data_IF_418895909074
#
_entry.id   IF_418895909074
#
_cell.length_a   1.000
_cell.length_b   1.000
_cell.length_c   1.000
_cell.angle_alpha   90.00
_cell.angle_beta   90.00
_cell.angle_gamma   90.00
#
_symmetry.space_group_name_H-M   'P 1'
#
loop_
_entity.id
_entity.type
_entity.pdbx_description
1 polymer ?
#
# COMPACT_ATOMS: atom_id res chain seq x y z
N UNK A 1 -5.75 5.55 -2.05
CA UNK A 1 -5.14 4.86 -1.08
C UNK A 1 -3.69 4.65 -1.16
N UNK A 2 -2.72 4.04 -0.61
CA UNK A 2 -1.21 3.90 -0.28
C UNK A 2 -0.79 3.35 0.80
N UNK A 3 -0.09 2.38 0.31
CA UNK A 3 0.89 1.57 1.62
C UNK A 3 2.81 1.52 1.05
N UNK A 4 3.04 0.73 1.79
CA UNK A 4 4.51 0.31 1.75
C UNK A 4 5.22 1.18 0.49
N UNK A 5 5.33 2.61 1.17
CA UNK A 5 6.10 3.53 0.76
C UNK A 5 8.03 3.06 0.86
N UNK A 6 7.80 2.37 2.00
CA UNK A 6 9.63 2.87 2.30
C UNK A 6 10.36 3.96 2.25
N UNK A 7 9.77 4.76 2.28
CA UNK A 7 10.48 6.44 2.14
C UNK A 7 12.10 5.92 3.17
N UNK A 8 12.69 6.76 2.39
CA UNK A 8 14.04 6.02 2.57
C UNK A 8 14.93 5.26 2.17
N UNK A 9 14.64 4.17 1.68
CA UNK A 9 14.84 2.82 0.66
C UNK A 9 15.66 3.49 -0.20
N UNK A 10 16.43 3.31 -0.74
CA UNK A 10 17.22 3.19 -2.16
C UNK A 10 15.78 2.76 -3.50
N UNK A 11 14.89 1.99 -2.97
CA UNK A 11 14.03 1.23 -3.99
C UNK A 11 12.82 1.61 -4.16
N UNK A 12 12.74 2.81 -3.56
CA UNK A 12 11.73 3.71 -3.27
C UNK A 12 11.85 5.20 -3.94
N UNK A 13 10.35 5.77 -3.51
CA UNK A 13 10.66 6.86 -4.01
C UNK A 13 10.87 7.93 -2.83
N UNK A 14 11.69 9.22 -3.37
CA UNK A 14 12.62 10.09 -2.63
C UNK A 14 12.00 11.11 -3.23
N UNK A 15 12.00 12.09 -2.50
CA UNK A 15 11.85 14.00 -3.09
C UNK A 15 12.97 14.33 -3.72
N UNK A 16 12.80 15.06 -4.76
CA UNK A 16 14.65 14.98 -5.17
C UNK A 16 15.29 16.36 -4.16
N UNK A 17 14.38 17.28 -3.87
CA UNK A 17 14.70 18.64 -3.55
C UNK A 17 14.38 18.68 -1.61
N UNK A 18 14.74 17.32 -1.38
CA UNK A 18 14.61 17.03 0.19
C UNK A 18 15.97 17.05 0.59
N UNK A 19 16.45 18.00 1.72
CA UNK A 19 17.66 18.45 2.21
C UNK A 19 17.63 17.85 3.78
N UNK A 20 18.33 16.91 4.24
CA UNK A 20 18.56 16.24 5.81
C UNK A 20 18.32 17.78 6.42
N UNK A 21 18.39 17.34 7.82
CA UNK A 21 19.21 18.12 8.89
C UNK A 21 20.15 18.93 9.21
N UNK A 22 21.08 18.63 8.20
CA UNK A 22 22.09 19.02 7.96
C UNK A 22 22.56 20.09 6.02
N UNK A 23 21.30 19.78 5.64
CA UNK A 23 21.39 20.82 4.34
C UNK A 23 22.12 19.50 3.08
N UNK A 24 22.36 18.47 3.61
CA UNK A 24 22.36 17.28 2.62
C UNK A 24 21.61 16.70 1.93
N UNK A 25 21.38 17.37 0.23
CA UNK A 25 21.02 16.67 -0.67
C UNK A 25 21.39 14.74 -1.06
N UNK A 26 20.51 14.34 -1.61
CA UNK A 26 20.76 12.80 -2.43
C UNK A 26 20.14 12.39 -3.34
N UNK A 27 21.45 12.07 -3.71
CA UNK A 27 20.57 12.62 -5.50
C UNK A 27 20.32 10.98 -6.02
N UNK A 28 19.43 10.89 -6.63
CA UNK A 28 18.27 9.77 -6.56
C UNK A 28 18.74 8.80 -7.87
N UNK A 29 18.87 7.34 -7.61
CA UNK A 29 19.33 6.95 -8.57
C UNK A 29 18.09 6.53 -9.54
N UNK A 30 18.39 5.40 -10.72
CA UNK A 30 17.39 5.30 -11.76
C UNK A 30 16.20 4.65 -11.58
N UNK A 31 16.04 3.98 -10.02
CA UNK A 31 14.75 3.16 -9.75
C UNK A 31 13.62 4.47 -9.56
N UNK A 32 15.04 5.39 -8.27
CA UNK A 32 13.74 6.15 -7.83
C UNK A 32 13.60 7.66 -8.65
N UNK A 33 14.26 7.61 -9.71
CA UNK A 33 13.78 8.66 -10.52
C UNK A 33 12.70 8.17 -11.04
N UNK A 34 12.70 7.64 -11.62
CA UNK A 34 11.39 6.43 -12.09
C UNK A 34 10.11 6.77 -11.05
N UNK A 35 10.59 6.38 -10.05
CA UNK A 35 9.19 6.16 -8.91
C UNK A 35 8.85 7.60 -8.69
N UNK A 36 9.78 8.43 -8.49
CA UNK A 36 9.08 10.16 -8.99
C UNK A 36 8.73 10.05 -9.97
N UNK A 37 8.88 9.64 -10.61
CA UNK A 37 7.76 10.61 -12.13
C UNK A 37 6.58 10.07 -12.03
N UNK A 38 6.69 8.45 -11.88
CA UNK A 38 5.19 7.30 -11.21
C UNK A 38 4.55 8.73 -9.96
N UNK A 39 4.85 9.20 -8.78
CA UNK A 39 4.63 10.36 -8.03
C UNK A 39 3.96 11.13 -8.46
N UNK A 40 4.54 11.63 -9.43
CA UNK A 40 4.18 12.99 -10.04
C UNK A 40 3.01 13.07 -11.10
N UNK A 41 2.77 11.53 -11.56
CA UNK A 41 2.24 10.81 -12.45
C UNK A 41 0.72 10.60 -12.22
N UNK A 42 0.97 10.00 -10.71
CA UNK A 42 0.00 9.90 -9.66
C UNK A 42 -0.81 11.35 -9.56
N UNK A 43 0.13 12.35 -8.56
CA UNK A 43 -0.28 13.43 -8.29
C UNK A 43 -1.36 14.33 -9.02
N UNK A 44 -0.48 14.16 -10.65
CA UNK A 44 -1.44 14.84 -11.98
C UNK A 44 -2.92 14.33 -12.08
N UNK A 45 -2.74 13.00 -12.23
CA UNK A 45 -3.82 12.21 -12.21
C UNK A 45 -4.79 12.54 -11.04
N UNK A 46 -4.85 12.51 -10.02
CA UNK A 46 -5.91 13.12 -8.92
C UNK A 46 -6.38 14.26 -9.44
N UNK A 47 -5.21 15.37 -9.81
CA UNK A 47 -6.05 16.77 -9.53
C UNK A 47 -7.47 17.45 -10.05
N UNK A 48 -7.71 16.30 -11.00
CA UNK A 48 -9.30 16.22 -11.07
C UNK A 48 -10.31 16.03 -10.44
N UNK A 49 -9.79 14.74 -9.92
CA UNK A 49 -10.41 13.63 -9.03
C UNK A 49 -10.49 14.73 -7.50
N UNK A 50 -9.54 14.83 -7.43
CA UNK A 50 -9.55 15.80 -5.52
C UNK A 50 -9.81 14.51 -5.08
N UNK A 51 -9.46 13.95 -4.45
CA UNK A 51 -10.13 12.55 -3.45
C UNK A 51 -10.01 13.32 -2.32
N UNK A 52 -11.49 12.45 -1.46
CA UNK A 52 -11.45 13.44 -0.27
C UNK A 52 -10.19 13.42 0.97
N UNK A 53 -9.81 12.07 0.98
CA UNK A 53 -8.63 11.67 2.35
C UNK A 53 -7.72 10.52 1.37
N UNK A 54 -7.11 10.28 2.34
CA UNK A 54 -5.64 9.41 2.14
C UNK A 54 -5.72 8.29 3.23
N UNK A 55 -5.59 7.05 2.96
CA UNK A 55 -5.39 6.12 3.76
C UNK A 55 -4.48 5.46 3.63
N UNK A 56 -3.53 5.35 4.38
CA UNK A 56 -2.09 4.89 4.42
C UNK A 56 -2.26 3.88 5.54
N UNK A 57 -1.79 2.43 4.38
CA UNK A 57 -1.90 1.30 5.12
C UNK A 57 -0.10 0.62 5.59
N UNK A 58 0.38 1.18 6.09
CA UNK A 58 1.85 0.90 7.34
C UNK A 58 2.75 0.69 6.27
N UNK A 59 3.69 1.18 6.36
CA UNK A 59 5.23 0.56 6.25
C UNK A 59 5.76 1.53 5.16
N UNK A 60 5.61 3.23 5.87
CA UNK A 60 5.71 4.76 4.97
C UNK A 60 6.79 4.82 4.97
N UNK A 61 7.66 4.39 6.16
CA UNK A 61 8.83 4.60 5.77
C UNK A 61 10.11 3.14 6.07
N UNK A 62 11.22 3.15 5.52
CA UNK A 62 11.99 2.27 5.36
C UNK A 62 12.54 1.71 6.98
N UNK A 63 13.05 2.41 7.33
CA UNK A 63 13.33 2.37 9.09
C UNK A 63 15.00 2.05 8.78
N UNK A 64 15.50 1.31 9.86
CA UNK A 64 16.81 1.63 10.04
C UNK A 64 17.61 0.62 9.09
N UNK A 65 16.74 -0.45 9.03
CA UNK A 65 17.34 -1.47 7.89
C UNK A 65 19.10 -2.66 8.68
N UNK A 66 18.26 -2.65 10.07
CA UNK A 66 19.40 -3.54 10.46
C UNK A 66 20.41 -4.92 9.86
N UNK A 67 19.02 -5.68 9.47
CA UNK A 67 20.20 -6.71 8.99
C UNK A 67 20.92 -6.53 7.51
N UNK A 68 21.10 -5.73 7.10
CA UNK A 68 21.62 -4.87 6.24
C UNK A 68 22.96 -3.91 6.03
N UNK A 69 22.76 -3.42 7.15
CA UNK A 69 23.72 -2.11 8.39
C UNK A 69 23.16 -0.79 7.25
N UNK A 70 21.91 -0.32 7.31
CA UNK A 70 21.56 0.45 6.25
C UNK A 70 22.05 0.49 5.14
N UNK A 71 22.61 -0.06 4.51
CA UNK A 71 23.05 -0.16 2.85
C UNK A 71 22.29 0.41 2.12
N UNK A 72 21.00 -0.35 2.20
CA UNK A 72 19.92 -0.27 1.16
C UNK A 72 18.58 1.32 0.82
N UNK A 73 19.54 2.01 2.02
CA UNK A 73 18.83 3.03 2.72
C UNK A 73 19.71 4.14 2.64
N UNK A 74 18.47 5.36 1.62
CA UNK A 74 19.04 6.43 1.86
C UNK A 74 20.22 7.53 2.97
N UNK A 75 18.93 7.83 4.15
CA UNK A 75 19.37 7.85 5.57
C UNK A 75 18.93 6.77 6.64
N UNK A 76 19.94 6.94 7.54
CA UNK A 76 19.13 5.75 8.78
C UNK A 76 18.64 6.77 10.05
N UNK A 77 18.65 8.15 9.74
CA UNK A 77 17.87 9.30 10.52
C UNK A 77 16.51 8.62 10.11
N UNK A 78 15.41 8.38 11.17
CA UNK A 78 13.97 8.03 10.63
C UNK A 78 13.46 9.73 10.69
N UNK A 79 14.14 10.70 11.44
CA UNK A 79 12.83 11.94 11.01
C UNK A 79 13.61 12.29 10.04
N UNK A 80 14.70 12.60 9.61
CA UNK A 80 14.76 12.71 7.81
C UNK A 80 13.73 11.90 6.72
N UNK A 81 13.94 10.35 7.24
CA UNK A 81 12.85 9.61 6.65
C UNK A 81 11.52 10.03 6.54
N UNK A 82 10.62 10.14 7.60
CA UNK A 82 9.36 10.64 7.86
C UNK A 82 9.22 12.01 7.42
N UNK A 83 9.87 13.01 7.75
CA UNK A 83 10.19 14.36 7.26
C UNK A 83 9.40 14.28 5.51
N UNK A 84 10.68 13.71 4.87
CA UNK A 84 10.75 13.29 2.98
C UNK A 84 9.37 12.98 2.99
N UNK A 85 8.84 11.78 3.98
CA UNK A 85 7.51 10.93 3.58
C UNK A 85 6.57 12.34 3.72
N UNK A 86 6.17 12.94 4.91
CA UNK A 86 4.83 13.90 5.01
C UNK A 86 5.43 15.16 3.40
N UNK A 87 6.34 15.04 3.32
CA UNK A 87 6.29 16.67 2.15
C UNK A 87 5.92 15.95 0.93
N UNK A 88 6.17 14.11 0.28
CA UNK A 88 5.94 13.32 -0.34
C UNK A 88 4.63 13.83 -0.50
N UNK A 89 3.37 12.86 0.67
CA UNK A 89 2.16 13.15 0.65
C UNK A 89 1.58 14.33 0.74
N UNK A 90 2.10 15.76 1.31
CA UNK A 90 1.49 16.80 1.34
C UNK A 90 1.89 17.07 -0.85
N UNK A 91 2.11 16.48 -1.24
CA UNK A 91 1.95 16.96 -2.90
C UNK A 91 0.78 16.23 -3.73
N UNK A 92 -0.31 15.60 -2.53
CA UNK A 92 -1.62 14.65 -3.36
C UNK A 92 -2.48 15.65 -2.89
N UNK A 93 -3.02 16.14 -3.90
CA UNK A 93 -3.81 17.28 -4.02
C UNK A 93 -5.51 16.61 -3.75
N UNK A 94 -5.95 17.20 -2.47
CA UNK A 94 -6.59 16.70 -1.22
C UNK A 94 -7.88 17.58 -1.39
N UNK A 95 -9.04 17.30 -1.27
CA UNK A 95 -10.22 18.38 -0.85
C UNK A 95 -9.95 18.67 0.21
N UNK A 96 -9.92 17.64 1.25
CA UNK A 96 -9.69 18.01 2.93
C UNK A 96 -8.25 17.38 3.45
N UNK A 97 -7.76 17.85 3.66
CA UNK A 97 -6.14 17.49 4.16
C UNK A 97 -5.96 16.49 5.07
N UNK A 98 -6.66 15.27 4.99
CA UNK A 98 -6.91 13.90 5.81
C UNK A 98 -6.16 12.85 5.70
N UNK A 99 -5.71 12.88 6.77
CA UNK A 99 -4.52 11.01 6.34
C UNK A 99 -5.17 10.59 7.50
N UNK A 100 -5.46 9.02 6.98
CA UNK A 100 -5.84 7.81 8.05
C UNK A 100 -5.09 7.48 7.94
N UNK A 101 -3.93 6.88 9.74
CA UNK A 101 -2.50 5.92 9.06
C UNK A 101 -2.55 4.68 9.83
N UNK A 102 -2.40 3.96 9.46
CA UNK A 102 -2.13 2.27 10.33
C UNK A 102 -0.67 2.35 10.55
N UNK A 103 -0.21 1.71 11.64
CA UNK A 103 1.08 1.37 11.86
C UNK A 103 1.49 0.41 11.11
N UNK A 104 3.09 0.26 10.73
CA UNK A 104 3.41 -1.04 10.23
C UNK A 104 3.76 -1.98 10.44
N UNK A 105 5.05 -2.51 9.82
CA UNK A 105 5.94 -3.71 10.64
C UNK A 105 6.78 -3.46 11.52
N UNK A 106 6.63 -3.54 12.91
CA UNK A 106 7.99 -2.95 13.60
C UNK A 106 9.47 -3.07 12.74
N UNK A 107 9.38 -3.88 12.10
CA UNK A 107 11.21 -4.14 11.45
C UNK A 107 11.45 -2.78 10.51
N UNK A 108 10.23 -1.72 10.10
CA UNK A 108 10.51 -0.30 9.61
C UNK A 108 10.06 0.73 10.45
N UNK A 109 8.96 0.21 11.40
CA UNK A 109 9.32 1.40 12.48
C UNK A 109 10.49 1.45 13.74
N UNK A 110 11.28 0.38 13.87
CA UNK A 110 12.41 0.70 14.58
C UNK A 110 11.98 0.07 15.83
N UNK A 111 11.56 -1.12 16.41
CA UNK A 111 10.96 -1.40 17.55
C UNK A 111 10.57 -0.44 18.41
N UNK A 112 9.89 0.07 19.18
CA UNK A 112 9.19 1.22 20.03
C UNK A 112 9.43 2.68 19.41
N UNK A 113 9.41 2.87 18.00
CA UNK A 113 9.79 4.44 17.62
C UNK A 113 7.85 4.56 17.45
N UNK A 114 7.79 6.21 17.39
CA UNK A 114 6.42 6.58 17.54
C UNK A 114 6.33 7.25 15.82
N UNK A 115 7.27 6.91 14.35
CA UNK A 115 7.84 7.67 13.71
C UNK A 115 5.93 7.72 12.90
N UNK A 116 5.14 6.51 12.68
CA UNK A 116 4.64 6.94 11.64
C UNK A 116 3.37 7.65 12.73
N UNK A 117 3.28 7.55 13.83
CA UNK A 117 2.10 8.04 14.49
C UNK A 117 2.94 9.94 14.30
N UNK A 118 3.77 10.25 14.62
CA UNK A 118 4.61 11.71 13.95
C UNK A 118 4.19 12.08 12.78
N UNK A 119 4.23 11.28 12.10
CA UNK A 119 3.76 11.48 10.27
C UNK A 119 2.08 11.48 10.49
N UNK A 120 1.54 10.67 11.07
CA UNK A 120 0.06 10.94 11.11
C UNK A 120 -0.38 12.37 11.80
N UNK A 121 0.49 12.73 12.77
CA UNK A 121 0.10 14.08 13.57
C UNK A 121 0.79 15.48 12.88
N UNK A 122 1.77 15.57 12.10
CA UNK A 122 2.48 16.23 11.07
C UNK A 122 1.32 16.46 9.66
N UNK A 123 0.85 15.35 9.48
CA UNK A 123 -0.19 15.62 8.01
C UNK A 123 -1.28 16.07 8.52
N UNK A 124 -2.19 16.14 9.65
CA UNK A 124 -3.69 15.98 10.19
C UNK A 124 -3.23 17.26 11.08
N UNK A 125 -2.47 18.07 11.18
CA UNK A 125 -2.34 19.21 12.24
C UNK A 125 -2.50 18.32 13.86
N UNK A 126 -2.28 17.59 14.23
CA UNK A 126 -1.61 17.13 15.62
C UNK A 126 -3.33 16.63 15.85
N UNK A 127 -4.29 16.17 14.81
CA UNK A 127 -5.57 15.39 15.26
C UNK A 127 -5.28 14.03 15.53
N UNK A 128 -5.72 13.39 16.20
CA UNK A 128 -5.31 11.99 16.97
C UNK A 128 -6.75 11.48 15.91
N UNK A 129 -8.00 12.20 15.58
CA UNK A 129 -8.88 11.25 15.01
C UNK A 129 -8.53 10.08 13.85
N UNK A 130 -7.43 10.98 13.25
CA UNK A 130 -7.01 9.84 11.87
C UNK A 130 -5.93 8.78 12.18
N UNK A 131 -5.72 8.75 13.32
CA UNK A 131 -4.37 7.61 13.69
C UNK A 131 -5.92 6.33 14.24
N UNK A 132 -5.03 5.29 13.08
CA UNK A 132 -5.88 4.10 13.26
C UNK A 132 -4.89 3.13 14.12
N UNK A 133 -4.15 2.81 14.79
CA UNK A 133 -2.58 2.36 14.98
C UNK A 133 -2.63 1.00 14.48
N UNK A 134 -2.34 -0.35 15.10
CA UNK A 134 -2.63 -1.30 14.42
C UNK A 134 -3.49 -1.68 13.18
N UNK A 135 -4.77 -1.69 13.84
CA UNK A 135 -5.97 -1.87 12.95
C UNK A 135 -7.14 -0.70 13.67
N UNK A 136 -7.71 -0.44 12.48
CA UNK A 136 -8.90 0.71 12.37
C UNK A 136 -9.98 0.30 11.83
N UNK A 137 -11.04 1.46 11.82
CA UNK A 137 -12.36 1.04 11.09
C UNK A 137 -12.45 2.73 10.60
N UNK A 138 -12.89 2.78 9.52
CA UNK A 138 -12.97 3.80 8.94
C UNK A 138 -14.80 4.03 8.10
N UNK A 139 -15.50 4.99 8.84
CA UNK A 139 -17.21 4.64 8.32
C UNK A 139 -17.37 6.13 7.69
N UNK A 140 -17.48 5.46 6.79
CA UNK A 140 -18.11 6.11 5.37
C UNK A 140 -19.65 6.37 4.86
N UNK A 141 -20.67 7.04 5.60
CA UNK A 141 -22.20 6.69 5.64
C UNK A 141 -22.49 5.46 6.17
N UNK A 142 -23.15 4.52 5.27
CA UNK A 142 -23.49 3.45 5.61
C UNK A 142 -22.14 1.86 5.42
N UNK A 143 -21.27 2.53 4.88
CA UNK A 143 -20.41 1.15 4.67
C UNK A 143 -18.96 1.01 5.82
N UNK A 144 -18.65 0.42 5.99
CA UNK A 144 -17.23 0.31 6.97
C UNK A 144 -16.23 -0.60 5.99
N UNK A 145 -14.92 0.64 5.79
CA UNK A 145 -13.65 0.14 5.84
C UNK A 145 -12.65 -0.47 6.89
N UNK A 146 -12.27 -1.65 7.07
CA UNK A 146 -11.15 -2.10 8.02
C UNK A 146 -9.39 -1.75 7.17
N UNK A 147 -8.83 -1.44 7.86
CA UNK A 147 -7.82 -1.21 7.40
C UNK A 147 -6.61 -2.15 8.44
N UNK A 148 -5.41 -2.60 7.98
CA UNK A 148 -4.38 -2.75 8.91
C UNK A 148 -3.33 -3.20 8.17
N UNK A 149 -2.05 -2.95 8.35
CA UNK A 149 -0.85 -3.39 7.49
C UNK A 149 -1.00 -4.98 6.82
N UNK A 150 -1.32 -5.66 7.76
CA UNK A 150 -0.83 -7.12 7.62
C UNK A 150 0.08 -7.48 8.11
N UNK A 151 0.35 -9.12 8.53
CA UNK A 151 1.17 -9.48 9.28
C UNK A 151 1.69 -10.81 8.92
N UNK A 152 1.16 -11.28 7.49
CA UNK A 152 0.85 -12.86 6.85
C UNK A 152 2.27 -12.66 5.89
N UNK A 153 3.27 -13.93 5.76
CA UNK A 153 4.48 -13.88 5.20
C UNK A 153 4.07 -15.06 4.23
N UNK A 154 2.62 -15.17 2.99
CA UNK A 154 2.40 -15.77 1.76
C UNK A 154 2.63 -14.32 1.07
N UNK A 155 4.12 -14.49 0.32
CA UNK A 155 4.35 -14.29 -0.98
C UNK A 155 3.83 -14.99 -2.20
N UNK A 156 3.59 -16.14 -2.29
CA UNK A 156 3.30 -16.98 -3.14
C UNK A 156 1.79 -17.52 -3.26
N UNK A 157 0.96 -16.94 -2.51
CA UNK A 157 -0.55 -16.85 -2.14
C UNK A 157 -1.43 -15.94 -1.68
N UNK A 158 -1.15 -14.82 -2.23
CA UNK A 158 -2.42 -13.85 -2.14
C UNK A 158 -3.39 -13.90 -1.72
N UNK A 159 -3.64 -14.48 -2.63
CA UNK A 159 -5.39 -14.53 -2.51
C UNK A 159 -6.15 -15.74 -1.14
N UNK A 160 -4.98 -16.21 -0.44
CA UNK A 160 -5.35 -16.97 0.82
C UNK A 160 -4.65 -16.51 1.93
N UNK A 161 -4.57 -15.58 1.89
CA UNK A 161 -3.86 -14.11 3.09
C UNK A 161 -5.69 -13.78 3.14
N UNK A 162 -6.06 -12.82 2.00
CA UNK A 162 -7.61 -12.08 1.76
C UNK A 162 -8.19 -13.26 2.21
N UNK A 163 -8.16 -14.67 1.70
CA UNK A 163 -9.54 -15.49 2.25
C UNK A 163 -9.39 -15.96 4.00
N UNK A 164 -7.98 -15.99 4.73
CA UNK A 164 -8.14 -15.57 6.10
C UNK A 164 -8.48 -14.35 6.51
N UNK A 165 -8.33 -13.50 6.02
CA UNK A 165 -8.67 -12.10 6.67
C UNK A 165 -10.10 -11.87 6.75
N UNK A 166 -10.73 -12.34 5.45
CA UNK A 166 -12.09 -12.61 5.61
C UNK A 166 -12.61 -13.19 6.50
N UNK A 167 -12.25 -15.01 6.56
CA UNK A 167 -12.31 -15.66 7.92
C UNK A 167 -12.78 -15.06 8.58
N UNK A 168 -11.11 -14.49 9.05
CA UNK A 168 -11.05 -13.83 10.42
C UNK A 168 -12.32 -12.62 11.17
N UNK A 169 -12.73 -11.86 10.31
CA UNK A 169 -13.39 -10.46 10.18
C UNK A 169 -15.33 -11.73 10.39
N UNK A 170 -15.35 -12.33 9.59
CA UNK A 170 -16.59 -12.99 9.62
C UNK A 170 -17.11 -13.55 11.38
N UNK A 171 -15.29 -14.42 11.99
CA UNK A 171 -15.45 -15.00 12.76
C UNK A 171 -15.72 -14.57 14.32
N UNK A 172 -14.45 -13.31 14.28
CA UNK A 172 -15.02 -11.80 14.63
C UNK A 172 -16.27 -11.17 15.14
N UNK A 173 -16.98 -10.93 14.29
CA UNK A 173 -18.04 -10.35 13.93
C UNK A 173 -19.23 -11.33 14.69
N UNK A 174 -19.21 -12.94 14.72
CA UNK A 174 -20.46 -13.99 15.39
C UNK A 174 -19.53 -13.70 16.77
N UNK A 175 -18.51 -13.94 17.01
CA UNK A 175 -17.94 -14.70 18.30
C UNK A 175 -17.99 -13.06 19.39
N UNK A 176 -17.58 -12.07 18.97
CA UNK A 176 -17.78 -10.81 19.63
C UNK A 176 -18.80 -9.59 19.39
N UNK A 177 -19.37 -10.39 18.91
CA UNK A 177 -21.49 -9.69 18.45
C UNK A 177 -20.73 -7.99 17.67
N UNK A 178 -19.92 -7.94 16.98
CA UNK A 178 -19.34 -6.37 16.78
C UNK A 178 -20.39 -6.19 15.16
N UNK A 179 -21.17 -5.17 15.74
CA UNK A 179 -22.23 -4.74 15.10
C UNK A 179 -21.66 -3.87 14.12
N UNK A 180 -20.54 -4.17 13.47
CA UNK A 180 -19.97 -4.05 12.04
C UNK A 180 -19.37 -4.72 11.20
N UNK A 181 -20.26 -5.64 9.81
CA UNK A 181 -19.79 -5.99 8.76
C UNK A 181 -18.66 -5.43 8.30
N UNK A 182 -17.38 -5.41 7.79
CA UNK A 182 -16.97 -4.80 7.04
C UNK A 182 -17.54 -4.81 5.73
N UNK A 183 -17.37 -3.97 4.70
CA UNK A 183 -17.59 -3.81 2.91
C UNK A 183 -16.22 -4.21 2.70
N UNK A 184 -14.77 -3.34 3.14
CA UNK A 184 -13.78 -3.73 1.62
C UNK A 184 -13.23 -3.75 3.88
N UNK A 185 -12.03 -4.86 3.35
CA UNK A 185 -11.12 -5.06 4.50
C UNK A 185 -9.47 -4.91 3.75
N UNK A 186 -8.40 -3.92 4.14
CA UNK A 186 -7.56 -3.95 3.64
C UNK A 186 -6.07 -3.42 3.98
N UNK A 187 -5.53 -4.91 3.50
CA UNK A 187 -4.16 -4.82 3.85
C UNK A 187 -2.63 -4.44 2.33
N UNK A 188 -1.45 -4.19 3.39
CA UNK A 188 -0.14 -3.94 2.16
C UNK A 188 0.50 -4.82 2.18
N UNK A 189 1.54 -4.58 3.07
CA UNK A 189 2.68 -5.78 3.68
C UNK A 189 3.56 -6.49 2.20
N UNK A 190 2.00 -7.11 1.08
CA UNK A 190 2.84 -7.81 0.21
C UNK A 190 3.46 -7.31 -0.92
N UNK A 191 2.97 -6.07 -1.12
CA UNK A 191 3.57 -5.71 -2.57
C UNK A 191 2.92 -5.47 -3.78
N UNK A 192 1.95 -6.72 -3.90
CA UNK A 192 0.86 -7.21 -5.18
C UNK A 192 -0.15 -6.50 -4.65
N UNK A 193 -0.90 -6.54 -5.76
CA UNK A 193 -2.51 -5.74 -5.71
C UNK A 193 -3.10 -7.23 -5.58
N UNK A 194 -4.30 -7.59 -5.13
CA UNK A 194 -5.06 -8.45 -5.24
C UNK A 194 -6.32 -7.95 -4.75
N UNK A 195 -7.19 -8.25 -5.38
CA UNK A 195 -8.51 -7.97 -5.06
C UNK A 195 -9.38 -9.18 -5.07
N UNK A 196 -10.38 -9.39 -3.99
CA UNK A 196 -11.22 -10.35 -4.02
C UNK A 196 -12.83 -10.19 -3.40
N UNK A 197 -13.58 -10.83 -3.84
CA UNK A 197 -14.62 -10.15 -4.05
C UNK A 197 -15.74 -11.31 -3.53
N UNK A 198 -16.53 -11.24 -2.21
CA UNK A 198 -17.22 -12.55 -1.90
C UNK A 198 -18.53 -12.57 -1.10
N UNK A 199 -19.69 -12.77 -1.80
CA UNK A 199 -20.98 -12.46 -1.24
C UNK A 199 -20.93 -13.02 0.45
N UNK A 200 -21.35 -12.15 1.46
CA UNK A 200 -21.31 -12.09 2.54
C UNK A 200 -22.84 -11.73 3.14
N UNK A 201 -22.87 -12.11 4.60
CA UNK A 201 -24.22 -11.27 4.72
C UNK A 201 -23.64 -10.46 5.50
N UNK A 202 -24.74 -9.55 6.30
CA UNK A 202 -24.75 -8.25 6.53
C UNK A 202 -25.46 -8.83 8.01
N UNK A 203 -24.73 -8.36 8.94
CA UNK A 203 -25.24 -8.66 10.21
C UNK A 203 -26.48 -7.35 10.87
N UNK A 204 -27.53 -7.62 10.54
CA UNK A 204 -28.64 -7.05 10.57
C UNK A 204 -28.82 -6.04 11.58
N UNK A 205 -28.05 -5.30 12.36
CA UNK A 205 -27.69 -4.56 13.34
C UNK A 205 -27.46 -2.55 13.31
N UNK A 206 -27.71 -2.57 11.21
CA UNK A 206 -27.80 -0.80 11.23
C UNK A 206 -29.15 -0.74 11.10
N UNK A 207 -29.30 0.32 12.14
CA UNK A 207 -31.60 0.45 12.39
C UNK A 207 -31.54 1.00 11.75
N UNK A 208 -30.98 1.64 10.17
CA UNK A 208 -31.25 2.65 9.42
C UNK A 208 -31.30 2.14 7.66
N UNK A 209 -30.52 0.67 7.60
CA UNK A 209 -30.08 0.36 6.72
C UNK A 209 -31.66 -0.77 5.96
N UNK A 210 -32.56 0.20 4.96
CA UNK A 210 -32.96 -0.76 3.85
C UNK A 210 -32.16 -1.38 2.89
N UNK A 211 -30.64 -1.74 2.98
CA UNK A 211 -29.87 -2.64 2.38
C UNK A 211 -30.14 -4.08 2.06
N UNK A 212 -30.20 -4.64 1.38
CA UNK A 212 -30.51 -6.01 1.27
C UNK A 212 -30.04 -6.84 2.03
N UNK A 213 -29.88 -8.03 2.83
CA UNK A 213 -29.21 -8.78 3.70
C UNK A 213 -27.83 -9.36 2.91
N UNK A 214 -28.15 -9.72 2.12
CA UNK A 214 -26.58 -10.31 0.88
C UNK A 214 -25.66 -9.06 0.39
N UNK A 215 -24.60 -8.62 0.81
CA UNK A 215 -23.61 -7.55 0.37
C UNK A 215 -22.47 -8.62 -0.19
N UNK A 216 -21.63 -7.74 -1.00
CA UNK A 216 -20.45 -7.42 -1.49
C UNK A 216 -19.35 -7.68 -0.30
N UNK A 217 -18.52 -8.54 0.22
CA UNK A 217 -17.56 -8.03 1.17
C UNK A 217 -16.06 -7.73 -0.13
N UNK A 218 -15.60 -6.89 0.04
CA UNK A 218 -14.31 -6.95 -0.57
C UNK A 218 -13.40 -6.78 -0.21
N UNK A 219 -11.89 -7.85 -0.16
CA UNK A 219 -10.94 -7.81 0.54
C UNK A 219 -9.73 -7.92 -0.57
N UNK A 220 -8.74 -6.46 -0.23
CA UNK A 220 -7.66 -5.92 -1.07
C UNK A 220 -6.43 -5.53 -0.59
N UNK A 221 -5.52 -6.43 -0.94
CA UNK A 221 -3.72 -6.16 -0.90
C UNK A 221 -3.85 -4.81 -2.14
N UNK A 222 -3.16 -3.93 -1.06
CA UNK A 222 -2.66 -3.02 -1.76
C UNK A 222 -1.20 -2.63 -3.02
N UNK A 223 -1.29 -2.75 -3.53
CA UNK A 223 0.25 -2.72 -4.60
C UNK A 223 1.01 -1.49 -3.59
N UNK A 224 2.29 -1.40 -3.68
CA UNK A 224 3.45 -0.94 -3.43
C UNK A 224 4.08 0.39 -4.18
N UNK A 225 4.31 1.20 -3.14
CA UNK A 225 5.65 2.52 -4.01
C UNK A 225 6.94 2.03 -3.99
N UNK A 226 7.35 0.69 -3.84
CA UNK A 226 8.45 0.41 -3.95
C UNK A 226 8.77 -1.01 -4.69
N UNK A 227 9.92 -0.35 -5.25
CA UNK A 227 10.70 -1.13 -6.34
C UNK A 227 11.14 -2.82 -5.28
N UNK A 228 11.91 -3.58 -6.19
CA UNK A 228 11.75 -5.30 -5.98
C UNK A 228 13.07 -4.46 -5.39
N UNK A 229 13.26 -5.21 -3.96
CA UNK A 229 14.50 -5.15 -2.96
C UNK A 229 15.08 -6.77 -3.53
N UNK A 230 16.79 -6.30 -3.03
CA UNK A 230 17.28 -7.49 -2.83
C UNK A 230 16.76 -8.97 -1.92
N UNK A 231 16.35 -8.29 -0.96
CA UNK A 231 15.41 -9.36 -0.46
C UNK A 231 14.14 -9.89 -0.84
N UNK A 232 13.20 -9.45 -1.57
CA UNK A 232 12.61 -9.75 -1.74
C UNK A 232 13.01 -10.87 -3.36
N UNK A 233 14.38 -10.71 -3.64
CA UNK A 233 14.58 -11.32 -5.09
C UNK A 233 15.12 -13.05 -4.59
N UNK A 234 15.90 -12.69 -3.04
CA UNK A 234 16.51 -14.25 -2.59
C UNK A 234 15.11 -14.56 -1.77
N UNK A 235 14.14 -14.38 -1.27
CA UNK A 235 12.74 -14.39 -0.29
C UNK A 235 12.42 -15.38 -1.70
N UNK A 236 12.10 -14.74 -2.60
CA UNK A 236 10.96 -15.23 -3.62
C UNK A 236 11.66 -16.25 -4.45
N UNK A 237 11.76 -17.29 -4.74
CA UNK A 237 12.52 -18.06 -6.20
C UNK A 237 11.89 -17.49 -7.59
N UNK A 238 9.79 -17.42 -7.45
CA UNK A 238 9.10 -17.23 -8.43
C UNK A 238 9.29 -15.39 -8.64
N UNK A 239 10.43 -14.68 -7.95
CA UNK A 239 10.86 -13.23 -8.43
C UNK A 239 9.38 -12.42 -8.32
N UNK A 240 8.62 -12.66 -7.43
CA UNK A 240 7.93 -11.46 -7.69
C UNK A 240 7.77 -10.05 -7.63
N UNK A 241 7.66 -9.50 -9.18
CA UNK A 241 7.51 -8.05 -8.60
C UNK A 241 6.67 -7.71 -8.59
N UNK A 242 7.48 -6.53 -7.54
CA UNK A 242 5.84 -5.86 -6.87
C UNK A 242 5.35 -5.16 -7.90
N UNK A 243 3.91 -4.72 -7.85
CA UNK A 243 3.29 -3.89 -8.30
C UNK A 243 3.20 -2.35 -7.81
N UNK A 244 3.63 -1.71 -8.76
CA UNK A 244 3.92 0.27 -8.39
C UNK A 244 2.47 0.61 -8.36
N UNK A 245 1.92 1.02 -7.56
CA UNK A 245 0.69 2.05 -7.74
C UNK A 245 -0.14 2.61 -6.32
N UNK A 246 -1.06 2.58 -6.97
CA UNK A 246 -1.90 3.04 -5.98
C UNK A 246 -3.14 2.18 -6.39
N UNK A 247 -4.30 2.94 -4.94
CA UNK A 247 -5.85 2.25 -5.04
C UNK A 247 -6.80 3.63 -5.17
N UNK A 248 -7.93 3.60 -5.57
CA UNK A 248 -8.84 4.56 -5.49
C UNK A 248 -10.00 4.00 -5.01
N UNK A 249 -10.57 3.95 -4.00
CA UNK A 249 -11.48 3.28 -3.16
C UNK A 249 -12.95 4.70 -3.16
N UNK A 250 -13.89 4.30 -3.96
CA UNK A 250 -14.99 5.13 -4.34
C UNK A 250 -16.36 4.54 -3.37
N UNK A 251 -17.00 5.37 -2.71
CA UNK A 251 -18.01 4.82 -2.07
C UNK A 251 -19.02 6.07 -2.59
N UNK A 252 -20.32 5.75 -2.51
CA UNK A 252 -21.85 5.82 -3.53
C UNK A 252 -23.15 4.88 -3.05
N UNK A 253 -23.97 5.25 -3.60
CA UNK A 253 -25.40 4.80 -3.69
C UNK A 253 -25.45 3.29 -3.58
N UNK A 254 -24.48 2.66 -4.95
CA UNK A 254 -24.21 1.33 -5.25
C UNK A 254 -23.13 0.81 -4.56
N UNK A 255 -22.65 0.78 -3.51
CA UNK A 255 -21.69 0.43 -2.94
C UNK A 255 -20.17 0.67 -2.95
N UNK A 256 -19.35 0.12 -2.30
CA UNK A 256 -17.76 0.53 -2.23
C UNK A 256 -17.28 -0.27 -3.25
N UNK A 257 -16.39 0.78 -4.38
CA UNK A 257 -15.61 0.54 -5.52
C UNK A 257 -14.13 0.82 -5.56
N UNK A 258 -13.75 -0.52 -5.96
CA UNK A 258 -12.10 -0.11 -6.07
C UNK A 258 -11.40 0.08 -7.35
N UNK A 259 -11.00 1.23 -7.12
CA UNK A 259 -10.40 1.41 -8.92
C UNK A 259 -8.70 1.17 -8.85
N UNK A 260 -7.87 0.33 -9.12
CA UNK A 260 -6.40 -0.12 -9.24
C UNK A 260 -5.90 0.92 -10.34
N UNK A 261 -4.52 1.44 -9.96
CA UNK A 261 -3.42 2.16 -10.84
C UNK A 261 -2.65 1.66 -10.47
N UNK A 262 -1.76 0.50 -11.83
CA UNK A 262 -0.53 0.09 -11.25
C UNK A 262 -0.15 0.69 -12.60
N UNK A 263 1.32 1.00 -12.68
CA UNK A 263 2.32 1.55 -13.43
C UNK A 263 2.63 0.59 -13.55
N UNK A 264 3.24 0.73 -15.25
CA UNK A 264 3.63 -0.16 -15.77
C UNK A 264 5.60 -0.19 -15.90
N UNK A 265 5.85 -1.25 -15.48
CA UNK A 265 7.46 -1.09 -15.65
C UNK A 265 8.41 -0.75 -16.82
N UNK A 266 8.61 0.30 -16.63
CA UNK A 266 9.47 0.61 -17.57
C UNK A 266 11.00 -0.03 -17.83
N UNK A 267 11.24 -1.01 -18.28
CA UNK A 267 12.67 -1.23 -18.50
C UNK A 267 12.71 -2.73 -18.41
N UNK A 268 12.07 -3.56 -18.52
CA UNK A 268 12.17 -5.23 -19.15
C UNK A 268 11.72 -5.02 -20.61
N UNK A 269 12.51 -3.96 -20.92
CA UNK A 269 12.56 -4.78 -22.61
C UNK A 269 12.97 -6.09 -22.80
N UNK A 270 11.76 -7.13 -22.96
CA UNK A 270 11.89 -8.79 -23.09
C UNK A 270 12.74 -8.57 -24.70
N UNK A 271 13.98 -8.40 -24.63
CA UNK A 271 14.22 -9.10 -25.58
C UNK A 271 14.20 -10.60 -25.72
N UNK A 272 13.29 -10.65 -26.46
CA UNK A 272 12.80 -11.83 -27.01
C UNK A 272 13.54 -12.13 -28.45
N UNK A 273 14.65 -12.22 -27.97
CA UNK A 273 15.25 -13.26 -29.01
C UNK A 273 14.92 -14.91 -29.02
N UNK A 274 13.91 -14.84 -29.05
CA UNK A 274 14.09 -16.76 -29.35
C UNK A 274 14.37 -16.95 -30.35
N UNK A 275 15.80 -17.42 -30.92
CA UNK A 275 16.59 -17.66 -32.32
C UNK A 275 15.10 -18.31 -32.80
N UNK A 276 15.05 -17.96 -33.60
CA UNK A 276 13.99 -19.14 -34.74
C UNK A 276 14.84 -20.58 -34.58
N UNK A 277 13.93 -21.83 -34.38
CA UNK A 277 13.94 -22.97 -34.38
C UNK A 277 14.27 -23.25 -35.95
N UNK A 278 15.60 -23.54 -36.33
CA UNK A 278 16.02 -23.67 -37.59
C UNK A 278 15.31 -25.06 -38.02
N UNK A 279 14.18 -24.79 -38.88
CA UNK A 279 13.43 -26.17 -39.46
C UNK A 279 14.87 -27.33 -39.88
N UNK A 280 14.79 -28.56 -39.02
CA UNK A 280 15.70 -29.49 -40.10
C UNK A 280 15.26 -29.89 -41.13
N UNK A 281 15.83 -29.60 -42.03
CA UNK A 281 15.58 -29.95 -43.54
C UNK A 281 15.24 -31.16 -43.29
N UNK A 282 14.40 -32.09 -43.23
CA UNK A 282 15.15 -33.74 -43.46
C UNK A 282 15.48 -34.39 -44.90
N UNK A 283 16.48 -34.77 -44.84
CA UNK A 283 17.17 -35.36 -45.51
C UNK A 283 16.27 -36.63 -45.90
N UNK A 284 15.56 -36.44 -46.74
CA UNK A 284 14.92 -37.67 -47.94
C UNK A 284 16.05 -38.94 -48.62
N UNK A 285 16.16 -39.93 -47.36
CA UNK A 285 16.69 -41.19 -48.62
C UNK A 285 15.48 -42.01 -48.61
#
# INVERSE_FOLDING_TARGET
MLSDLHVGSIFSVWHPEYEDKQGVSYPLNQMQKMLWQYWLNMCEELKDEKPDYVILAGDIIDGVQPANYGRTTMTTDLDDQAACAVKLLQMIPLKRKEYFVVVGTDYHEAKYSDVHYQICMNLNNNDRYFWLDTMGYIQEEDYVINVAHGSSASFIYPETVQAREWQFMLSAAELHKIDRACDLIIRGHLHIYSLIERSGFRLKKFPKLTAPAVTSIKTMINPAFQGQTDYMRRKSPFKLIPDIGYTKVIIDDFGVHVKERIFEHLGIKSISRVPALRKRNGRKK
#
